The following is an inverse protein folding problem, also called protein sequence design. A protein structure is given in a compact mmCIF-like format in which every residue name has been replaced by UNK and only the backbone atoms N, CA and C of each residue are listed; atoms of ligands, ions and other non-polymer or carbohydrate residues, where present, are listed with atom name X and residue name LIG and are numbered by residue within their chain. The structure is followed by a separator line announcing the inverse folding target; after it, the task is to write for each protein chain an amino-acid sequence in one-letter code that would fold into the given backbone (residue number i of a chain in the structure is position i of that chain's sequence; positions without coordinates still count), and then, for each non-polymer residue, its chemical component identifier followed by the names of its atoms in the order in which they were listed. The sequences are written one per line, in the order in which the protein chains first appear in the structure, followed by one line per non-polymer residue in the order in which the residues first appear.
data_IF_026870761573
#
_entry.id   IF_026870761573
#
_cell.length_a   1.000
_cell.length_b   1.000
_cell.length_c   1.000
_cell.angle_alpha   90.00
_cell.angle_beta   90.00
_cell.angle_gamma   90.00
#
_symmetry.space_group_name_H-M   'P 1'
#
loop_
_entity.id
_entity.type
_entity.pdbx_description
1 polymer ?
#
# COMPACT_ATOMS: atom_id res chain seq x y z
N UNK A 1 47.48 25.06 -5.80
CA UNK A 1 46.29 24.41 -6.42
C UNK A 1 45.17 24.16 -5.71
N UNK A 2 44.18 25.48 -5.53
CA UNK A 2 42.66 25.51 -4.81
C UNK A 2 41.77 25.00 -5.35
N UNK A 3 41.66 23.38 -5.21
CA UNK A 3 40.53 22.91 -5.26
C UNK A 3 38.85 23.66 -5.27
N UNK A 4 38.50 23.81 -6.36
CA UNK A 4 37.17 24.41 -5.67
C UNK A 4 36.19 24.06 -4.82
N UNK A 5 35.75 24.66 -3.84
CA UNK A 5 34.85 24.24 -3.39
C UNK A 5 33.29 23.60 -3.39
N UNK A 6 33.20 24.13 -4.87
CA UNK A 6 31.64 23.88 -6.16
C UNK A 6 31.46 22.82 -6.40
N UNK A 7 31.59 22.27 -6.43
CA UNK A 7 31.86 20.71 -7.12
C UNK A 7 31.44 19.56 -6.27
N UNK A 8 31.26 19.47 -5.06
CA UNK A 8 30.67 18.40 -4.37
C UNK A 8 29.23 18.00 -5.01
N UNK A 9 28.98 16.96 -5.50
CA UNK A 9 27.68 16.56 -6.12
C UNK A 9 26.45 16.79 -5.24
N UNK A 10 25.44 17.58 -5.16
CA UNK A 10 24.14 17.67 -4.32
C UNK A 10 23.67 16.62 -4.11
N UNK A 11 24.14 15.77 -2.95
CA UNK A 11 23.12 14.48 -2.65
C UNK A 11 21.91 14.20 -1.92
N UNK A 12 20.84 14.08 -1.82
CA UNK A 12 19.62 13.97 -0.84
C UNK A 12 19.95 13.56 0.41
N UNK A 13 19.78 14.55 1.28
CA UNK A 13 19.92 14.40 3.19
C UNK A 13 18.54 13.58 3.07
N UNK A 14 18.57 12.66 3.91
CA UNK A 14 17.13 11.97 4.75
C UNK A 14 16.31 12.03 5.30
N UNK A 15 16.76 13.89 5.64
CA UNK A 15 15.64 14.46 6.68
C UNK A 15 14.67 14.72 5.67
N UNK A 16 15.15 15.22 4.41
CA UNK A 16 14.27 15.69 3.34
C UNK A 16 13.43 14.57 2.31
N UNK A 17 13.83 13.73 2.46
CA UNK A 17 13.29 12.33 1.82
C UNK A 17 12.74 12.29 3.11
N UNK A 18 12.56 11.54 4.00
CA UNK A 18 11.69 11.70 5.00
C UNK A 18 10.75 12.62 5.04
N UNK A 19 10.81 13.52 5.61
CA UNK A 19 9.52 14.93 5.28
C UNK A 19 8.54 14.81 4.33
N UNK A 20 9.39 14.62 2.65
CA UNK A 20 8.78 14.67 1.82
C UNK A 20 7.33 13.01 1.29
N UNK A 21 7.85 12.31 2.32
CA UNK A 21 7.20 10.63 2.59
C UNK A 21 5.94 11.08 3.48
N UNK A 22 6.29 12.02 4.71
CA UNK A 22 5.45 12.28 5.34
C UNK A 22 4.39 13.07 4.58
N UNK A 23 4.88 14.33 4.04
CA UNK A 23 3.57 15.08 3.23
C UNK A 23 3.02 14.44 2.22
N UNK A 24 3.67 13.25 1.73
CA UNK A 24 3.07 12.82 0.60
C UNK A 24 2.35 11.81 1.08
N UNK A 25 2.15 11.52 1.81
CA UNK A 25 1.41 10.13 2.92
C UNK A 25 0.31 10.93 3.32
N UNK A 26 0.34 12.17 4.25
CA UNK A 26 -0.48 12.32 5.05
C UNK A 26 -1.47 12.96 3.93
N UNK A 27 -1.02 13.72 2.58
CA UNK A 27 -1.92 14.40 1.87
C UNK A 27 -2.65 13.21 0.94
N UNK A 28 -2.33 11.98 0.53
CA UNK A 28 -2.86 11.01 0.12
C UNK A 28 -4.00 10.41 0.90
N UNK A 29 -3.50 10.68 2.58
CA UNK A 29 -4.12 9.94 3.62
C UNK A 29 -5.91 10.87 3.81
N UNK A 30 -6.02 12.13 3.16
CA UNK A 30 -6.99 13.28 3.47
C UNK A 30 -7.57 12.83 2.36
N UNK A 31 -7.40 12.19 1.19
CA UNK A 31 -8.06 11.45 -0.13
C UNK A 31 -8.90 10.24 0.03
N UNK A 32 -8.26 9.10 0.31
CA UNK A 32 -8.78 7.97 -0.10
C UNK A 32 -9.96 7.21 0.86
N UNK A 33 -9.82 7.79 2.44
CA UNK A 33 -10.47 7.38 3.35
C UNK A 33 -12.19 7.54 2.97
N UNK A 34 -11.90 9.00 2.76
CA UNK A 34 -13.73 9.48 2.39
C UNK A 34 -14.17 8.93 0.69
N UNK A 35 -13.43 8.87 0.24
CA UNK A 35 -13.78 8.29 -1.60
C UNK A 35 -14.78 7.93 -1.48
N UNK A 36 -15.36 6.86 -0.80
CA UNK A 36 -16.67 6.04 -1.19
C UNK A 36 -17.61 6.56 -0.35
N UNK A 37 -17.44 7.67 0.89
CA UNK A 37 -18.44 8.29 1.64
C UNK A 37 -18.77 9.52 1.10
N UNK A 38 -18.06 10.29 0.14
CA UNK A 38 -18.22 11.20 -0.50
C UNK A 38 -19.13 11.16 -1.66
N UNK A 39 -18.34 9.73 -2.92
CA UNK A 39 -19.05 9.22 -3.76
C UNK A 39 -20.25 8.99 -3.86
N UNK A 40 -20.77 7.96 -2.50
CA UNK A 40 -22.36 7.50 -2.17
C UNK A 40 -23.03 8.21 -1.35
N UNK A 41 -22.39 9.15 -0.59
CA UNK A 41 -23.27 10.24 0.14
C UNK A 41 -22.98 11.36 0.10
N UNK A 42 -22.41 12.25 -1.12
CA UNK A 42 -22.57 13.72 -1.12
C UNK A 42 -22.86 13.87 -2.76
N UNK A 43 -22.16 12.97 -4.03
CA UNK A 43 -22.31 12.58 -5.36
C UNK A 43 -23.58 11.62 -5.51
N UNK A 44 -24.41 11.12 -4.73
CA UNK A 44 -25.36 10.30 -4.85
C UNK A 44 -25.43 9.29 -5.93
N UNK A 45 -23.60 8.42 -5.89
CA UNK A 45 -23.55 7.42 -6.36
C UNK A 45 -24.13 5.81 -5.85
N UNK A 46 -23.73 5.13 -6.94
CA UNK A 46 -24.24 3.72 -6.20
C UNK A 46 -22.71 3.21 -5.74
N UNK A 47 -22.63 2.52 -4.70
CA UNK A 47 -21.21 1.73 -4.29
C UNK A 47 -20.84 0.76 -5.20
N UNK A 48 -21.33 0.21 -6.35
CA UNK A 48 -20.40 -0.21 -7.30
C UNK A 48 -20.40 1.26 -8.34
N UNK A 49 -20.65 2.49 -8.35
CA UNK A 49 -19.89 3.69 -8.90
C UNK A 49 -18.53 3.74 -8.38
N UNK A 50 -18.77 4.08 -6.92
CA UNK A 50 -17.72 4.08 -6.01
C UNK A 50 -16.34 2.93 -6.57
N UNK A 51 -16.81 1.90 -6.56
CA UNK A 51 -16.07 0.76 -6.89
C UNK A 51 -15.47 0.86 -8.03
N UNK A 52 -16.04 1.39 -8.98
CA UNK A 52 -15.52 1.35 -9.99
C UNK A 52 -14.27 2.65 -10.25
N UNK A 53 -14.59 3.37 -9.41
CA UNK A 53 -13.67 4.77 -9.50
C UNK A 53 -12.48 4.55 -8.82
N UNK A 54 -12.23 3.46 -7.47
CA UNK A 54 -11.38 3.01 -6.79
C UNK A 54 -10.47 2.19 -7.80
N UNK A 55 -11.27 1.17 -8.30
CA UNK A 55 -10.59 0.65 -9.09
C UNK A 55 -10.14 0.83 -10.10
N UNK A 56 -10.26 1.93 -11.00
CA UNK A 56 -9.85 2.41 -11.61
C UNK A 56 -8.14 3.52 -11.35
N UNK A 57 -8.61 3.98 -10.55
CA UNK A 57 -7.80 4.59 -9.48
C UNK A 57 -6.32 3.87 -9.23
N UNK A 58 -7.04 2.69 -8.55
CA UNK A 58 -5.63 1.57 -8.55
C UNK A 58 -4.83 1.17 -9.41
N UNK A 59 -5.99 0.67 -10.45
CA UNK A 59 -5.09 0.57 -11.95
C UNK A 59 -4.29 1.59 -12.81
N UNK A 60 -4.98 3.14 -12.73
CA UNK A 60 -3.88 4.28 -13.11
C UNK A 60 -2.91 4.45 -12.12
N UNK A 61 -2.92 4.04 -10.67
CA UNK A 61 -1.79 4.58 -10.24
C UNK A 61 -0.28 3.39 -10.27
N UNK A 62 -1.32 1.89 -10.72
CA UNK A 62 0.06 1.18 -11.00
C UNK A 62 0.86 1.73 -11.91
N UNK A 63 0.38 2.03 -13.36
CA UNK A 63 0.15 2.62 -14.42
C UNK A 63 1.45 3.78 -14.17
N UNK A 64 1.39 4.27 -13.71
CA UNK A 64 2.09 5.44 -12.44
C UNK A 64 2.86 5.01 -12.56
N UNK A 65 3.15 4.20 -11.38
CA UNK A 65 4.27 3.63 -10.81
C UNK A 65 5.17 3.20 -12.04
N UNK A 66 5.22 2.48 -12.77
CA UNK A 66 6.04 1.59 -14.35
C UNK A 66 6.42 3.11 -14.99
N UNK A 67 5.78 4.07 -15.26
CA UNK A 67 6.00 5.31 -16.20
C UNK A 67 6.82 5.62 -15.12
N UNK A 68 7.05 5.73 -13.72
CA UNK A 68 8.07 6.52 -12.92
C UNK A 68 9.19 5.83 -12.62
N UNK A 69 8.99 4.76 -12.53
CA UNK A 69 10.49 3.59 -12.99
C UNK A 69 11.38 4.32 -13.87
N UNK A 70 10.69 3.87 -15.13
CA UNK A 70 11.13 4.44 -16.69
C UNK A 70 11.71 6.06 -16.45
N UNK A 71 10.78 7.05 -16.25
CA UNK A 71 11.23 7.91 -15.65
C UNK A 71 12.53 8.38 -15.06
N UNK A 72 12.82 7.41 -13.93
CA UNK A 72 14.06 7.41 -12.96
C UNK A 72 15.47 7.04 -13.91
N UNK A 73 15.01 5.71 -14.93
CA UNK A 73 15.98 5.19 -15.04
C UNK A 73 16.71 6.08 -16.54
N UNK A 74 15.45 6.42 -17.16
CA UNK A 74 16.08 7.03 -18.68
C UNK A 74 15.60 8.38 -19.06
N UNK A 75 15.46 9.00 -18.13
CA UNK A 75 15.09 10.56 -17.84
C UNK A 75 15.99 11.41 -17.13
N UNK A 76 15.18 12.54 -16.42
CA UNK A 76 15.98 13.36 -15.47
C UNK A 76 15.23 13.36 -14.25
N UNK A 77 15.56 12.88 -13.39
CA UNK A 77 14.98 12.48 -11.70
C UNK A 77 13.93 13.47 -11.37
N UNK A 78 15.39 14.46 -11.40
CA UNK A 78 14.15 15.77 -10.73
C UNK A 78 13.44 16.22 -11.07
N UNK A 79 13.50 16.52 -12.75
CA UNK A 79 12.50 16.92 -13.59
C UNK A 79 10.86 16.08 -13.47
N UNK A 80 11.32 15.15 -13.37
CA UNK A 80 10.20 14.01 -13.13
C UNK A 80 9.52 14.28 -12.05
N UNK A 81 9.79 14.16 -10.78
CA UNK A 81 9.62 14.57 -9.44
C UNK A 81 8.85 15.86 -9.76
N UNK A 82 9.65 16.84 -10.02
CA UNK A 82 8.58 18.24 -9.89
C UNK A 82 7.15 18.33 -10.87
N UNK A 83 7.81 17.97 -12.72
CA UNK A 83 6.23 17.76 -12.90
C UNK A 83 5.43 16.81 -12.20
N UNK A 84 5.83 15.48 -11.97
CA UNK A 84 4.90 14.86 -10.92
C UNK A 84 4.05 15.62 -9.66
N UNK A 85 4.92 16.49 -9.09
CA UNK A 85 4.75 17.41 -7.70
C UNK A 85 3.58 18.06 -8.60
N UNK A 86 3.36 19.23 -9.50
CA UNK A 86 2.59 19.99 -10.19
C UNK A 86 1.45 19.07 -10.58
N UNK A 87 1.25 17.71 -11.07
CA UNK A 87 0.36 17.26 -11.35
C UNK A 87 -0.54 17.06 -10.09
N UNK A 88 -0.19 16.45 -9.11
CA UNK A 88 -0.87 15.95 -8.17
C UNK A 88 -1.53 17.23 -7.65
N UNK A 89 -0.63 18.37 -7.66
CA UNK A 89 -0.89 20.07 -6.80
C UNK A 89 -2.31 20.53 -7.88
N UNK A 90 -2.00 20.63 -8.65
CA UNK A 90 -2.95 20.68 -9.79
C UNK A 90 -4.48 20.02 -9.51
N UNK A 91 -4.38 18.85 -9.71
CA UNK A 91 -5.59 17.85 -9.43
C UNK A 91 -6.30 17.96 -8.29
N UNK A 92 -5.30 18.13 -7.21
CA UNK A 92 -5.74 18.16 -6.25
C UNK A 92 -6.41 19.55 -5.64
N UNK A 93 -5.59 20.75 -6.19
CA UNK A 93 -6.30 22.12 -5.98
C UNK A 93 -7.51 22.49 -7.01
N UNK A 94 -7.81 21.48 -7.97
CA UNK A 94 -9.17 21.35 -9.11
C UNK A 94 -9.77 20.71 -8.17
N UNK A 95 -9.88 19.89 -7.33
CA UNK A 95 -11.29 19.42 -6.71
C UNK A 95 -11.88 20.51 -5.71
N UNK A 96 -11.51 21.52 -5.60
CA UNK A 96 -11.66 22.61 -4.16
C UNK A 96 -12.85 22.83 -5.15
N UNK A 97 -12.88 22.92 -6.33
CA UNK A 97 -13.83 23.72 -7.50
C UNK A 97 -14.75 23.08 -8.29
N UNK A 98 -14.36 21.80 -8.42
CA UNK A 98 -14.69 20.52 -9.50
C UNK A 98 -14.89 19.31 -8.93
N UNK A 99 -15.44 19.62 -7.93
CA UNK A 99 -15.72 18.43 -6.87
C UNK A 99 -16.95 17.56 -7.39
N UNK A 100 -17.85 17.52 -8.51
CA UNK A 100 -19.01 17.25 -8.78
C UNK A 100 -18.94 16.04 -9.71
N UNK A 101 -19.71 15.49 -9.99
CA UNK A 101 -19.77 14.34 -11.01
C UNK A 101 -19.88 14.47 -12.25
N UNK A 102 -19.39 13.73 -13.23
CA UNK A 102 -18.45 12.76 -13.48
C UNK A 102 -16.88 13.61 -12.70
N UNK A 103 -16.38 14.69 -13.18
CA UNK A 103 -15.23 15.84 -13.01
C UNK A 103 -14.49 15.21 -12.07
N UNK A 104 -15.26 14.89 -10.95
CA UNK A 104 -14.75 14.28 -9.70
C UNK A 104 -13.94 13.16 -9.74
N UNK A 105 -14.01 12.23 -10.29
CA UNK A 105 -13.38 11.24 -10.54
C UNK A 105 -12.33 11.23 -11.65
N UNK A 106 -12.33 12.01 -13.00
CA UNK A 106 -11.10 12.39 -13.56
C UNK A 106 -9.62 12.69 -12.91
N UNK A 107 -10.68 13.48 -12.22
CA UNK A 107 -9.62 14.71 -11.22
C UNK A 107 -9.06 13.42 -10.25
N UNK A 108 -9.47 12.84 -9.03
CA UNK A 108 -8.94 11.67 -8.75
C UNK A 108 -8.02 10.69 -9.55
N UNK A 109 -8.77 10.35 -10.69
CA UNK A 109 -7.71 9.28 -11.54
C UNK A 109 -6.30 10.14 -11.67
N UNK A 110 -6.63 11.32 -12.43
CA UNK A 110 -4.74 12.36 -12.41
C UNK A 110 -4.15 12.29 -11.21
N UNK A 111 -4.83 12.40 -10.04
CA UNK A 111 -3.88 12.68 -9.45
C UNK A 111 -3.29 11.22 -8.87
N UNK A 112 -4.17 10.12 -8.84
CA UNK A 112 -3.62 8.54 -8.14
C UNK A 112 -2.69 8.34 -9.80
N UNK A 113 -2.81 8.66 -10.54
CA UNK A 113 -1.36 8.85 -11.44
C UNK A 113 -0.17 9.00 -11.27
N UNK A 114 -0.72 10.48 -10.49
CA UNK A 114 0.75 11.13 -10.37
C UNK A 114 1.24 10.69 -9.22
N UNK A 115 0.63 10.24 -8.00
CA UNK A 115 0.64 9.65 -6.95
C UNK A 115 1.62 8.49 -7.58
N UNK A 116 1.21 7.34 -7.88
CA UNK A 116 1.79 5.96 -8.49
C UNK A 116 3.72 6.29 -8.60
N UNK A 117 3.43 7.62 -9.85
CA UNK A 117 4.35 8.12 -10.19
C UNK A 117 5.71 8.53 -9.08
N UNK A 118 5.26 9.55 -8.35
CA UNK A 118 5.84 10.24 -7.18
C UNK A 118 6.17 8.94 -6.41
N UNK A 119 4.88 7.70 -5.71
CA UNK A 119 5.91 6.94 -4.77
C UNK A 119 6.74 5.76 -5.49
N UNK A 120 7.24 5.62 -6.59
CA UNK A 120 8.29 4.87 -7.64
C UNK A 120 9.54 6.23 -7.33
N UNK A 121 9.06 7.06 -7.57
CA UNK A 121 10.46 8.15 -7.81
C UNK A 121 10.87 8.38 -6.59
N UNK A 122 10.13 8.35 -4.85
CA UNK A 122 10.26 8.67 -3.53
C UNK A 122 11.30 7.31 -3.71
N UNK A 123 10.64 6.23 -3.64
CA UNK A 123 11.89 5.06 -3.43
C UNK A 123 12.97 4.82 -4.01
N UNK A 124 12.72 5.42 -5.50
CA UNK A 124 14.33 5.61 -6.45
C UNK A 124 15.24 6.17 -5.52
N UNK A 125 14.36 7.53 -5.30
CA UNK A 125 15.13 8.35 -4.55
C UNK A 125 16.11 8.03 -3.04
N UNK A 126 15.11 7.39 -2.06
CA UNK A 126 15.99 6.78 -1.04
C UNK A 126 16.60 5.39 -1.21
N UNK A 127 16.88 4.95 -2.75
CA UNK A 127 18.29 3.91 -2.91
C UNK A 127 19.29 5.20 -3.31
N UNK A 128 19.58 6.50 -3.61
CA UNK A 128 20.89 7.02 -3.58
C UNK A 128 21.25 8.13 -2.38
N UNK A 129 20.34 7.44 -1.41
CA UNK A 129 20.45 8.31 -0.08
C UNK A 129 21.84 7.94 0.14
N UNK A 130 23.16 9.06 0.75
CA UNK A 130 24.27 8.59 1.50
C UNK A 130 24.62 8.10 2.52
N UNK A 131 25.69 7.23 2.84
CA UNK A 131 26.27 7.25 4.82
C UNK A 131 25.34 6.29 5.46
N UNK A 132 23.81 5.51 4.68
CA UNK A 132 23.33 4.66 5.12
C UNK A 132 22.85 3.64 4.93
N UNK A 133 22.72 2.49 5.29
CA UNK A 133 21.98 1.24 4.47
C UNK A 133 20.81 1.41 4.28
N UNK A 134 20.51 1.26 2.80
CA UNK A 134 19.25 1.51 1.98
C UNK A 134 18.32 0.70 3.04
N UNK A 135 18.62 -0.43 3.77
CA UNK A 135 17.59 -1.32 4.34
C UNK A 135 16.96 -0.02 5.79
N UNK A 136 17.71 0.98 6.38
CA UNK A 136 17.53 1.58 7.41
C UNK A 136 16.68 2.99 7.09
N UNK A 137 16.88 3.14 5.83
CA UNK A 137 15.93 4.38 5.61
C UNK A 137 14.79 3.83 4.98
N UNK A 138 14.55 2.64 4.29
CA UNK A 138 13.59 2.37 3.93
C UNK A 138 12.39 2.04 5.61
N UNK A 139 13.22 1.52 6.22
CA UNK A 139 12.27 1.35 7.61
C UNK A 139 12.11 2.36 8.14
N UNK A 140 12.94 4.06 8.04
CA UNK A 140 12.58 5.21 8.42
C UNK A 140 11.41 6.12 7.87
N UNK A 141 11.60 5.66 6.32
CA UNK A 141 10.22 6.03 5.52
C UNK A 141 8.82 4.92 5.32
N UNK A 142 9.18 4.29 5.94
CA UNK A 142 7.95 3.13 6.54
C UNK A 142 7.01 3.78 7.79
N UNK A 143 7.94 4.13 8.82
CA UNK A 143 7.61 4.49 10.33
C UNK A 143 6.75 6.02 9.95
N UNK A 144 7.32 6.93 9.14
CA UNK A 144 6.84 8.34 8.75
C UNK A 144 5.86 7.94 7.74
N UNK A 145 5.92 7.15 6.65
CA UNK A 145 4.44 6.76 5.86
C UNK A 145 3.70 6.40 6.85
N UNK A 146 3.73 5.80 7.71
CA UNK A 146 2.45 5.10 8.80
C UNK A 146 2.06 7.12 9.48
N UNK A 147 2.79 7.56 9.98
CA UNK A 147 2.84 8.88 10.86
C UNK A 147 1.35 9.55 9.61
N UNK A 148 1.97 9.73 8.65
CA UNK A 148 1.52 10.51 7.43
C UNK A 148 0.19 10.20 7.44
N UNK A 149 -0.18 8.55 7.48
CA UNK A 149 -1.48 8.18 7.13
C UNK A 149 -2.56 8.26 8.50
N UNK A 150 -1.90 8.22 9.87
CA UNK A 150 -2.65 8.65 10.73
C UNK A 150 -3.06 10.37 10.99
N UNK A 151 -1.80 11.18 10.77
CA UNK A 151 -2.23 12.56 10.39
C UNK A 151 -3.31 12.64 9.55
N UNK A 152 -3.11 12.15 8.00
CA UNK A 152 -4.11 12.46 6.92
C UNK A 152 -5.51 12.21 7.63
N UNK A 153 -5.95 10.56 7.99
CA UNK A 153 -7.33 10.25 8.34
C UNK A 153 -7.36 11.11 9.71
N UNK A 154 -6.89 11.13 10.63
CA UNK A 154 -7.37 11.88 11.63
C UNK A 154 -7.77 13.46 11.01
N UNK A 155 -7.14 13.50 10.03
CA UNK A 155 -7.38 15.29 9.73
C UNK A 155 -9.26 15.23 8.42
N UNK A 156 -9.16 13.89 7.95
CA UNK A 156 -10.75 13.40 7.67
C UNK A 156 -11.88 13.13 8.74
N UNK A 157 -11.57 12.93 9.57
CA UNK A 157 -12.42 12.22 10.69
C UNK A 157 -12.94 13.70 11.06
N UNK A 158 -12.10 14.55 11.62
CA UNK A 158 -12.39 16.14 11.81
C UNK A 158 -12.46 16.98 11.36
N UNK A 159 -12.50 16.74 10.20
CA UNK A 159 -12.99 18.27 9.12
C UNK A 159 -13.75 18.04 8.11
N UNK A 160 -14.32 16.36 7.64
CA UNK A 160 -15.35 16.14 6.50
C UNK A 160 -16.59 16.33 6.88
N UNK A 161 -16.65 16.55 8.09
CA UNK A 161 -18.30 17.14 8.12
C UNK A 161 -18.22 18.66 8.12
N UNK A 162 -17.26 19.55 8.05
CA UNK A 162 -17.03 21.01 7.88
C UNK A 162 -17.05 21.67 6.20
N UNK A 163 -16.86 20.36 4.80
CA UNK A 163 -17.35 20.05 4.27
C UNK A 163 -16.03 19.72 2.89
N UNK A 164 -16.12 19.15 2.35
CA UNK A 164 -14.99 17.88 1.28
C UNK A 164 -13.90 19.28 0.65
N UNK A 165 -14.57 20.35 0.33
CA UNK A 165 -13.40 21.22 -0.04
C UNK A 165 -12.73 21.38 1.09
N UNK A 166 -12.97 21.49 2.39
CA UNK A 166 -12.22 22.19 3.49
C UNK A 166 -10.52 20.96 3.16
N UNK A 167 -11.20 20.10 3.43
CA UNK A 167 -10.15 19.01 3.21
C UNK A 167 -9.13 19.43 1.74
N UNK A 168 -9.69 19.52 0.61
CA UNK A 168 -8.97 19.64 -0.24
C UNK A 168 -8.09 20.89 -0.28
N UNK A 169 -8.82 21.71 0.34
CA UNK A 169 -7.34 22.98 0.21
C UNK A 169 -6.85 22.71 1.48
N UNK A 170 -6.77 21.77 2.77
CA UNK A 170 -5.58 21.54 3.44
C UNK A 170 -4.98 20.79 2.63
N UNK A 171 -5.12 19.54 1.89
CA UNK A 171 -4.41 18.66 1.20
C UNK A 171 -3.67 19.20 0.15
N UNK A 172 -4.45 20.22 -0.50
CA UNK A 172 -3.42 21.14 -1.52
C UNK A 172 -2.18 22.14 -1.05
N UNK A 173 -3.18 22.51 0.59
CA UNK A 173 -1.27 23.18 1.12
C UNK A 173 -0.54 21.98 1.46
N UNK A 174 -0.77 20.95 1.68
CA UNK A 174 0.60 20.10 2.22
C UNK A 174 0.62 19.66 0.54
N UNK A 175 0.52 19.71 -0.06
CA UNK A 175 0.84 18.82 -1.62
C UNK A 175 1.94 20.01 -1.98
N UNK A 176 1.40 21.18 -1.83
CA UNK A 176 2.30 22.40 -2.15
C UNK A 176 3.65 22.77 -1.27
N UNK A 177 3.44 22.44 -0.17
CA UNK A 177 4.53 22.30 0.45
C UNK A 177 5.46 21.52 0.06
N UNK A 178 4.70 20.04 -0.36
CA UNK A 178 5.89 19.06 -0.78
C UNK A 178 6.41 19.65 -1.58
N UNK A 179 5.51 20.16 -3.08
CA UNK A 179 6.69 20.68 -4.22
C UNK A 179 7.86 21.67 -3.61
N UNK A 180 7.41 22.81 -2.41
CA UNK A 180 8.50 23.37 -2.80
C UNK A 180 10.14 22.39 -1.87
N UNK A 181 9.42 21.86 -1.38
CA UNK A 181 10.70 20.76 -0.71
C UNK A 181 11.04 19.88 -2.01
N UNK A 182 10.82 19.39 -3.27
CA UNK A 182 11.18 18.86 -4.05
C UNK A 182 11.46 19.91 -4.96
N UNK A 183 11.15 21.04 -5.10
CA UNK A 183 12.12 22.38 -5.60
C UNK A 183 13.87 22.35 -5.46
N UNK A 184 13.57 22.78 -3.56
CA UNK A 184 14.37 23.42 -3.03
C UNK A 184 15.15 22.40 -2.75
N UNK A 185 15.07 20.74 -2.39
CA UNK A 185 16.00 19.89 -1.76
C UNK A 185 16.18 18.48 -2.84
N UNK A 186 15.33 18.45 -3.69
CA UNK A 186 15.77 16.95 -4.48
C UNK A 186 16.24 17.78 -5.69
N UNK A 187 17.13 18.78 -5.40
CA UNK A 187 17.67 19.00 -7.09
C UNK A 187 19.61 18.66 -6.90
N UNK A 188 19.44 17.42 -6.68
CA UNK A 188 20.70 16.43 -6.94
C UNK A 188 20.97 16.01 -8.13
N UNK A 189 22.67 16.06 -7.84
CA UNK A 189 23.35 15.67 -9.71
C UNK A 189 23.58 14.15 -8.83
N UNK A 190 23.15 13.45 -10.03
CA UNK A 190 23.63 11.70 -9.73
C UNK A 190 24.99 11.69 -10.46
N UNK A 191 26.09 11.34 -9.78
CA UNK A 191 27.21 11.11 -10.23
C UNK A 191 26.64 9.78 -11.59
N UNK A 192 27.19 9.35 -12.72
CA UNK A 192 27.01 8.85 -13.63
C UNK A 192 27.50 7.00 -12.99
N UNK A 193 28.61 7.09 -12.26
CA UNK A 193 28.79 5.93 -11.41
C UNK A 193 28.11 5.45 -10.38
N UNK A 194 27.35 6.54 -10.31
CA UNK A 194 26.49 6.03 -8.63
C UNK A 194 25.21 5.39 -9.44
N UNK A 195 24.52 5.90 -10.60
CA UNK A 195 23.30 5.47 -11.41
C UNK A 195 23.98 4.03 -11.85
N UNK A 196 25.63 4.26 -12.48
CA UNK A 196 25.75 3.26 -13.09
C UNK A 196 26.50 1.84 -12.05
N UNK A 197 27.20 2.34 -11.07
CA UNK A 197 26.91 1.18 -9.78
C UNK A 197 25.22 0.70 -9.42
N UNK A 198 24.33 1.41 -9.09
CA UNK A 198 23.40 0.83 -8.57
C UNK A 198 23.12 -0.27 -9.29
N UNK A 199 22.39 0.44 -11.43
CA UNK A 199 22.82 -0.70 -11.91
C UNK A 199 23.92 -1.82 -12.14
N UNK A 200 24.50 -1.39 -11.95
CA UNK A 200 25.52 -2.67 -12.05
C UNK A 200 25.47 -3.63 -10.94
N UNK A 201 25.66 -3.03 -10.07
CA UNK A 201 24.90 -3.56 -8.80
C UNK A 201 23.72 -4.84 -8.99
N UNK A 202 22.99 -3.87 -9.68
CA UNK A 202 21.78 -4.98 -9.95
C UNK A 202 22.03 -6.04 -11.10
N UNK A 203 23.01 -5.40 -12.16
CA UNK A 203 23.38 -6.09 -13.06
C UNK A 203 24.45 -7.21 -12.79
N UNK A 204 25.34 -6.78 -11.86
CA UNK A 204 26.14 -7.47 -11.45
C UNK A 204 25.86 -8.48 -10.62
N UNK A 205 24.74 -8.66 -9.78
CA UNK A 205 24.03 -9.53 -9.46
C UNK A 205 23.07 -10.55 -10.04
N UNK A 206 23.11 -9.69 -11.80
CA UNK A 206 22.32 -10.71 -12.32
C UNK A 206 23.14 -11.26 -13.35
N UNK A 207 24.46 -10.69 -13.91
CA UNK A 207 25.56 -10.88 -14.84
C UNK A 207 26.83 -11.53 -14.43
N UNK A 208 27.02 -11.49 -13.00
CA UNK A 208 28.29 -12.94 -12.56
C UNK A 208 27.32 -13.76 -12.27
N UNK A 209 26.85 -14.77 -13.05
CA UNK A 209 26.30 -15.98 -12.61
C UNK A 209 26.82 -16.61 -14.09
N UNK A 210 27.57 -17.52 -14.60
CA UNK A 210 27.88 -18.41 -15.53
C UNK A 210 26.50 -18.69 -15.98
N UNK A 211 26.83 -19.00 -17.62
CA UNK A 211 25.40 -19.44 -17.85
C UNK A 211 24.90 -21.04 -17.47
N UNK A 212 24.78 -21.39 -16.28
CA UNK A 212 23.68 -22.09 -16.02
C UNK A 212 22.60 -21.98 -16.24
N UNK A 213 22.08 -23.09 -17.00
CA UNK A 213 20.99 -23.12 -17.78
C UNK A 213 19.71 -22.18 -16.63
N UNK A 214 18.97 -21.14 -16.90
CA UNK A 214 18.27 -20.37 -17.17
C UNK A 214 17.13 -21.38 -16.05
N UNK A 215 16.90 -21.69 -15.02
CA UNK A 215 16.16 -22.53 -14.59
C UNK A 215 14.74 -21.14 -14.80
N UNK A 216 13.60 -22.18 -15.40
CA UNK A 216 12.22 -21.34 -15.74
C UNK A 216 11.77 -21.24 -14.43
N UNK A 217 11.04 -20.11 -13.73
CA UNK A 217 10.34 -20.03 -12.84
C UNK A 217 8.83 -21.12 -13.23
N UNK A 218 8.79 -21.87 -11.78
CA UNK A 218 7.30 -22.40 -12.07
C UNK A 218 6.37 -22.10 -10.90
N UNK A 219 5.13 -21.89 -11.18
CA UNK A 219 4.29 -22.12 -9.97
C UNK A 219 3.87 -23.27 -9.67
N UNK A 220 4.66 -23.42 -8.20
CA UNK A 220 4.52 -24.56 -7.60
C UNK A 220 2.85 -24.71 -6.96
N UNK A 221 2.52 -25.60 -6.27
CA UNK A 221 0.96 -25.52 -5.68
C UNK A 221 1.00 -24.70 -4.39
N UNK A 222 1.99 -24.73 -3.84
CA UNK A 222 2.58 -24.06 -2.64
C UNK A 222 2.42 -22.16 -3.09
N UNK A 223 3.18 -21.97 -4.40
CA UNK A 223 3.41 -20.25 -4.37
C UNK A 223 2.01 -20.18 -5.02
N UNK A 224 0.98 -20.98 -5.72
CA UNK A 224 -0.14 -20.73 -6.07
C UNK A 224 -1.64 -20.42 -4.74
N UNK A 225 -0.91 -21.34 -3.89
CA UNK A 225 -1.96 -21.12 -2.67
C UNK A 225 -1.24 -19.95 -1.82
N UNK A 226 -0.26 -19.38 -1.84
CA UNK A 226 0.03 -17.87 -1.02
C UNK A 226 -0.06 -17.04 -1.90
N UNK A 227 -0.16 -16.94 -3.24
CA UNK A 227 -0.35 -16.15 -4.38
C UNK A 227 -2.48 -15.88 -3.93
N UNK A 228 -3.09 -16.75 -3.91
CA UNK A 228 -4.76 -16.40 -4.00
C UNK A 228 -4.67 -16.51 -2.56
N UNK A 229 -3.84 -16.56 -1.04
CA UNK A 229 -3.90 -16.03 0.14
C UNK A 229 -3.92 -14.61 0.24
N UNK A 230 -2.52 -14.36 -0.99
CA UNK A 230 -2.44 -12.66 -0.76
C UNK A 230 -3.54 -11.69 -1.37
N UNK A 231 -4.02 -12.38 -2.64
CA UNK A 231 -4.98 -11.64 -3.04
C UNK A 231 -6.56 -11.57 -2.61
N UNK A 232 -6.69 -12.48 -2.04
CA UNK A 232 -7.95 -12.90 -0.72
C UNK A 232 -7.76 -11.54 0.24
N UNK A 233 -6.42 -11.79 0.71
CA UNK A 233 -6.32 -10.73 2.28
C UNK A 233 -6.52 -9.29 1.19
N UNK A 234 -5.82 -8.86 0.34
CA UNK A 234 -5.63 -7.58 -0.08
C UNK A 234 -7.12 -7.19 -0.86
N UNK A 235 -8.15 -8.34 -1.34
CA UNK A 235 -9.29 -8.12 -1.52
C UNK A 235 -9.68 -7.53 -0.50
N UNK A 236 -9.81 -7.90 0.35
CA UNK A 236 -10.68 -7.96 1.66
C UNK A 236 -10.21 -6.93 2.66
N UNK A 237 -9.49 -6.61 2.71
CA UNK A 237 -8.41 -5.12 3.15
C UNK A 237 -9.00 -3.77 2.29
N UNK A 238 -9.12 -4.11 1.27
CA UNK A 238 -10.07 -2.90 0.55
C UNK A 238 -11.59 -2.34 0.89
N UNK A 239 -11.65 -3.60 1.70
CA UNK A 239 -13.37 -3.71 2.12
C UNK A 239 -13.19 -2.61 3.54
N UNK A 240 -12.38 -2.74 4.41
CA UNK A 240 -12.29 -1.83 5.32
C UNK A 240 -12.21 -0.31 5.04
N UNK A 241 -11.35 -0.29 3.81
CA UNK A 241 -11.39 1.37 2.94
C UNK A 241 -12.75 1.44 2.44
N UNK A 242 -13.89 0.96 1.64
CA UNK A 242 -14.27 1.11 0.45
C UNK A 242 -15.86 1.10 1.34
N UNK A 243 -15.97 -0.14 2.61
CA UNK A 243 -17.01 -0.10 3.29
C UNK A 243 -17.47 0.27 4.38
N UNK A 244 -16.25 0.61 5.67
CA UNK A 244 -16.59 0.33 6.85
C UNK A 244 -16.78 1.82 7.20
N UNK A 245 -16.61 3.23 6.12
CA UNK A 245 -17.05 4.21 6.39
C UNK A 245 -18.51 4.38 5.99
N UNK A 246 -19.18 4.50 5.25
CA UNK A 246 -20.13 4.45 4.87
C UNK A 246 -21.38 3.52 6.07
N UNK A 247 -20.83 2.10 6.28
CA UNK A 247 -21.41 1.69 7.02
C UNK A 247 -21.72 1.97 8.63
N UNK A 248 -20.41 2.38 8.98
CA UNK A 248 -20.40 3.11 10.64
C UNK A 248 -21.38 4.46 10.30
N UNK A 249 -21.37 5.20 8.84
CA UNK A 249 -22.96 6.56 9.33
C UNK A 249 -23.89 5.65 8.95
N UNK A 250 -24.39 4.37 8.61
CA UNK A 250 -25.89 3.92 8.71
C UNK A 250 -26.10 3.46 9.79
N UNK A 251 -24.73 3.27 11.03
CA UNK A 251 -25.15 3.38 12.09
C UNK A 251 -25.07 4.32 13.27
N UNK A 252 -25.36 5.24 12.57
CA UNK A 252 -25.32 6.49 13.84
C UNK A 252 -23.70 7.12 14.07
N UNK A 253 -22.59 6.72 13.53
CA UNK A 253 -22.00 6.51 14.06
C UNK A 253 -21.03 8.19 13.62
N UNK A 254 -20.32 8.99 14.26
CA UNK A 254 -19.83 9.94 13.19
C UNK A 254 -18.67 9.81 12.23
N UNK A 255 -18.44 10.63 11.23
CA UNK A 255 -17.09 10.14 10.72
C UNK A 255 -15.80 10.06 11.56
N UNK A 256 -15.60 10.88 12.79
CA UNK A 256 -14.21 11.01 13.65
C UNK A 256 -14.34 9.26 13.89
N UNK A 257 -15.35 8.50 14.32
CA UNK A 257 -14.83 7.43 14.37
C UNK A 257 -14.03 6.38 13.67
N UNK A 258 -14.31 6.76 12.34
CA UNK A 258 -13.77 5.80 10.78
C UNK A 258 -12.49 6.28 11.26
N UNK A 259 -11.82 7.69 11.71
CA UNK A 259 -10.30 7.92 11.61
C UNK A 259 -10.01 7.66 12.88
N UNK A 260 -10.73 7.30 13.98
CA UNK A 260 -10.14 6.60 14.98
C UNK A 260 -9.58 5.27 15.19
N UNK A 261 -10.57 4.68 14.29
CA UNK A 261 -10.22 3.15 13.89
C UNK A 261 -8.42 3.09 13.34
N UNK A 262 -8.35 3.80 12.21
CA UNK A 262 -6.96 4.36 11.69
C UNK A 262 -5.74 4.65 12.72
N UNK A 263 -6.35 6.05 13.41
CA UNK A 263 -5.56 5.68 14.41
C UNK A 263 -5.21 5.11 15.53
N UNK A 264 -6.19 3.83 16.07
CA UNK A 264 -5.86 3.11 17.31
C UNK A 264 -4.92 1.63 16.60
N UNK A 265 -5.56 1.32 15.17
CA UNK A 265 -4.65 0.01 14.45
C UNK A 265 -3.69 1.20 14.04
N UNK A 266 -2.79 1.87 13.77
CA UNK A 266 -1.50 2.94 13.55
C UNK A 266 -0.79 2.54 14.90
N UNK A 267 -1.25 3.04 16.27
CA UNK A 267 -0.54 2.70 17.10
C UNK A 267 -0.27 1.15 17.78
N UNK A 268 -1.52 0.57 17.46
CA UNK A 268 -1.27 -0.94 17.64
C UNK A 268 -0.41 -2.00 16.96
N UNK A 269 -0.07 -1.05 16.02
CA UNK A 269 0.95 -1.88 14.72
C UNK A 269 2.03 -1.24 15.63
N UNK A 270 2.19 -0.21 15.84
CA UNK A 270 3.99 0.43 16.38
C UNK A 270 4.13 -0.14 17.61
N UNK A 271 3.13 -0.48 18.62
CA UNK A 271 3.45 -1.16 19.75
C UNK A 271 3.65 -2.35 19.84
N UNK A 272 2.73 -3.09 19.13
CA UNK A 272 3.10 -4.72 19.36
C UNK A 272 3.69 -5.35 18.33
N UNK A 273 3.93 -4.33 17.48
CA UNK A 273 5.31 -5.46 15.98
C UNK A 273 5.62 -6.32 16.36
N UNK A 274 6.54 -5.45 17.59
CA UNK A 274 7.75 -5.81 17.96
C UNK A 274 7.60 -7.44 18.58
N UNK A 275 6.64 -7.04 19.47
CA UNK A 275 6.12 -8.91 19.86
C UNK A 275 6.00 -9.56 19.24
N UNK A 276 4.58 -9.27 18.18
CA UNK A 276 4.46 -10.21 17.26
C UNK A 276 5.40 -10.81 16.63
N UNK A 277 6.32 -10.39 15.67
CA UNK A 277 7.57 -10.35 15.49
C UNK A 277 8.54 -11.05 15.82
N UNK A 278 8.81 -11.46 17.46
CA UNK A 278 9.53 -11.91 18.22
C UNK A 278 8.86 -13.10 18.08
N UNK A 279 7.53 -13.37 18.31
CA UNK A 279 7.03 -14.18 18.01
C UNK A 279 6.82 -15.62 17.38
N UNK A 280 6.46 -14.62 15.89
CA UNK A 280 6.72 -15.02 14.86
C UNK A 280 7.83 -15.61 14.01
N UNK A 281 9.47 -15.26 14.79
CA UNK A 281 10.91 -15.60 14.38
C UNK A 281 11.16 -17.12 15.26
N UNK A 282 10.35 -17.29 15.78
CA UNK A 282 10.00 -18.48 16.96
C UNK A 282 10.17 -19.62 16.09
N UNK A 283 9.00 -19.51 14.97
CA UNK A 283 8.08 -20.31 14.55
C UNK A 283 8.29 -20.20 12.89
N UNK A 284 7.92 -21.86 12.31
CA UNK A 284 8.36 -21.68 10.79
C UNK A 284 7.45 -20.70 9.92
N UNK A 285 7.41 -20.53 8.94
CA UNK A 285 6.89 -19.05 8.46
C UNK A 285 5.50 -19.88 8.06
N UNK A 286 5.18 -20.85 7.64
CA UNK A 286 3.96 -21.34 7.20
C UNK A 286 2.83 -21.59 8.67
N UNK A 287 3.77 -21.45 9.83
CA UNK A 287 2.29 -21.28 10.97
C UNK A 287 2.12 -20.19 11.16
N UNK A 288 3.05 -18.88 11.41
CA UNK A 288 2.59 -17.72 11.48
C UNK A 288 1.79 -17.25 10.29
N UNK A 289 2.22 -17.69 9.13
CA UNK A 289 0.82 -17.36 8.33
C UNK A 289 -0.23 -18.12 8.12
N UNK A 290 -0.27 -19.24 8.75
CA UNK A 290 -1.50 -19.52 8.45
C UNK A 290 -2.17 -19.16 9.94
N UNK A 291 -1.73 -19.16 11.04
CA UNK A 291 -2.64 -18.45 12.32
C UNK A 291 -2.52 -17.17 11.89
N UNK A 292 -2.05 -16.18 10.97
CA UNK A 292 -2.31 -14.92 10.90
C UNK A 292 -3.79 -14.93 9.85
N UNK A 293 -3.64 -15.75 8.86
CA UNK A 293 -4.63 -15.85 8.06
C UNK A 293 -6.23 -16.39 8.41
N UNK A 294 -6.17 -17.27 9.58
CA UNK A 294 -7.42 -17.55 10.47
C UNK A 294 -7.58 -16.42 11.17
N UNK A 295 -6.58 -16.08 11.99
CA UNK A 295 -7.33 -14.38 12.68
C UNK A 295 -7.94 -13.81 12.08
N UNK A 296 -7.30 -13.26 10.52
CA UNK A 296 -7.86 -12.42 9.82
C UNK A 296 -8.88 -12.45 9.19
N UNK A 297 -8.69 -13.69 8.88
CA UNK A 297 -10.48 -13.83 8.42
C UNK A 297 -11.86 -14.48 9.52
N UNK A 298 -11.40 -14.61 10.64
CA UNK A 298 -12.56 -14.46 11.91
C UNK A 298 -12.81 -13.29 12.26
N UNK A 299 -11.90 -12.18 11.77
CA UNK A 299 -12.21 -10.80 11.84
C UNK A 299 -13.76 -10.47 10.82
N UNK A 300 -13.53 -10.82 9.52
CA UNK A 300 -15.19 -10.43 8.60
C UNK A 300 -16.23 -11.63 9.19
N UNK A 301 -15.84 -12.69 10.00
CA UNK A 301 -17.03 -13.72 9.91
C UNK A 301 -17.65 -12.79 11.76
N UNK A 302 -16.76 -12.27 12.37
CA UNK A 302 -17.55 -11.03 13.63
C UNK A 302 -18.07 -10.28 13.14
N UNK A 303 -17.43 -9.36 11.89
CA UNK A 303 -17.85 -8.06 11.53
C UNK A 303 -19.48 -7.83 11.37
N UNK A 304 -20.13 -9.03 10.56
CA UNK A 304 -21.51 -9.47 10.56
C UNK A 304 -22.44 -9.14 12.06
N UNK A 305 -21.62 -9.53 13.12
CA UNK A 305 -22.53 -9.11 14.29
C UNK A 305 -22.06 -7.78 15.30
N UNK A 306 -21.39 -7.16 14.49
CA UNK A 306 -21.13 -5.34 15.38
C UNK A 306 -22.28 -4.91 14.95
N UNK A 307 -22.67 -3.87 16.09
CA UNK A 307 -23.34 -2.52 15.77
C UNK A 307 -22.69 -1.37 16.37
N UNK A 308 -21.91 -1.51 17.67
CA UNK A 308 -20.95 -1.01 18.01
C UNK A 308 -19.60 -0.10 18.01
N UNK A 309 -19.22 1.10 18.24
CA UNK A 309 -17.94 1.35 18.40
C UNK A 309 -16.81 0.34 18.50
N UNK A 310 -16.85 0.12 19.36
CA UNK A 310 -15.58 -0.86 20.17
C UNK A 310 -16.06 -2.26 20.25
N UNK A 311 -16.86 -2.69 19.51
CA UNK A 311 -16.78 -3.97 19.11
C UNK A 311 -16.13 -4.14 17.15
N UNK A 312 -16.66 -2.75 16.43
CA UNK A 312 -15.67 -2.31 15.61
C UNK A 312 -14.23 -2.16 15.79
N UNK A 313 -13.70 -1.83 16.65
CA UNK A 313 -12.43 -1.79 16.91
C UNK A 313 -11.73 -2.39 17.55
N UNK A 314 -12.38 -3.61 18.04
CA UNK A 314 -11.98 -5.45 18.88
C UNK A 314 -11.60 -5.88 17.76
N UNK A 315 -12.67 -5.97 16.73
CA UNK A 315 -12.82 -6.87 15.30
C UNK A 315 -11.67 -6.07 14.33
N UNK A 316 -11.46 -4.84 14.35
CA UNK A 316 -10.31 -4.42 13.78
C UNK A 316 -9.14 -4.69 14.18
N UNK A 317 -8.91 -4.89 15.47
CA UNK A 317 -7.28 -4.93 16.09
C UNK A 317 -7.23 -6.26 15.72
N UNK A 318 -8.58 -7.46 15.71
CA UNK A 318 -8.39 -8.69 15.61
C UNK A 318 -7.52 -9.26 14.02
N UNK A 319 -8.22 -8.45 13.10
CA UNK A 319 -7.67 -8.15 11.95
C UNK A 319 -6.27 -7.65 11.51
N UNK A 320 -5.60 -6.92 12.77
CA UNK A 320 -4.47 -5.85 12.53
C UNK A 320 -3.52 -7.04 13.25
N UNK A 321 -3.80 -8.22 14.33
CA UNK A 321 -3.35 -8.98 14.55
C UNK A 321 -2.78 -9.65 13.73
N UNK A 322 -3.76 -10.48 12.57
CA UNK A 322 -3.66 -11.51 11.52
C UNK A 322 -2.89 -10.85 10.58
N UNK A 323 -2.63 -9.57 10.20
CA UNK A 323 -2.56 -8.85 9.32
C UNK A 323 -0.45 -8.99 9.73
N UNK A 324 -0.40 -8.33 10.87
CA UNK A 324 0.88 -8.12 11.61
C UNK A 324 1.71 -9.91 11.72
N UNK A 325 1.37 -10.77 11.82
CA UNK A 325 1.38 -12.33 11.22
C UNK A 325 1.96 -13.06 10.27
N UNK A 326 0.71 -12.29 9.04
CA UNK A 326 0.99 -12.62 7.86
C UNK A 326 1.73 -11.56 6.98
N UNK A 327 1.62 -10.30 6.77
CA UNK A 327 2.35 -9.68 6.04
C UNK A 327 3.72 -9.51 5.55
N UNK A 328 4.46 -9.57 6.81
CA UNK A 328 6.12 -9.74 6.80
C UNK A 328 6.35 -11.02 6.84
N UNK A 329 5.71 -12.17 6.74
CA UNK A 329 6.40 -13.23 6.95
C UNK A 329 6.11 -13.88 5.42
N UNK A 330 5.06 -13.65 4.33
CA UNK A 330 5.22 -14.05 3.20
C UNK A 330 6.13 -13.60 1.88
N UNK A 331 6.55 -12.55 2.21
CA UNK A 331 7.69 -12.26 1.33
C UNK A 331 9.23 -12.92 1.32
N UNK A 332 9.35 -13.33 2.98
CA UNK A 332 10.66 -13.91 3.48
C UNK A 332 10.07 -15.54 3.33
N UNK A 333 9.14 -16.24 2.91
CA UNK A 333 9.01 -17.56 3.29
C UNK A 333 8.95 -18.03 1.86
N UNK A 334 8.54 -17.09 0.81
CA UNK A 334 8.37 -17.03 -1.07
C UNK A 334 10.09 -17.12 -1.02
N UNK A 335 10.54 -16.18 -0.67
CA UNK A 335 12.16 -15.97 -0.84
C UNK A 335 12.91 -17.30 -0.42
N UNK A 336 12.73 -18.02 0.48
CA UNK A 336 13.13 -19.26 1.13
C UNK A 336 12.58 -20.78 0.42
N UNK A 337 11.62 -20.41 0.18
CA UNK A 337 11.06 -21.77 -1.04
C UNK A 337 11.24 -21.77 -2.53
N UNK A 338 11.99 -20.31 -2.89
CA UNK A 338 12.08 -20.08 -4.36
C UNK A 338 13.90 -20.13 -4.45
N UNK A 339 14.20 -20.79 -5.44
CA UNK A 339 15.72 -20.95 -5.93
C UNK A 339 16.18 -19.29 -6.70
N UNK A 340 17.36 -19.06 -5.34
CA UNK A 340 17.81 -17.45 -6.22
C UNK A 340 17.46 -17.06 -7.35
N UNK A 341 18.06 -17.98 -8.07
CA UNK A 341 18.05 -17.41 -9.97
C UNK A 341 16.72 -16.80 -10.24
N UNK A 342 15.55 -17.37 -9.41
CA UNK A 342 14.29 -16.89 -9.82
C UNK A 342 13.53 -15.82 -8.99
N UNK A 343 14.26 -15.94 -7.67
CA UNK A 343 13.98 -15.30 -6.74
C UNK A 343 13.03 -13.86 -7.23
N UNK A 344 13.72 -12.72 -7.96
CA UNK A 344 12.64 -11.56 -8.48
C UNK A 344 11.42 -11.93 -9.18
N UNK A 345 11.48 -13.03 -9.49
CA UNK A 345 9.98 -13.60 -10.62
C UNK A 345 8.84 -13.62 -9.82
N UNK A 346 9.71 -14.44 -8.44
CA UNK A 346 8.50 -15.42 -7.51
C UNK A 346 8.25 -14.02 -6.11
N UNK A 347 9.01 -12.89 -6.67
CA UNK A 347 8.45 -11.67 -5.74
C UNK A 347 7.62 -10.78 -6.38
N UNK A 348 7.96 -10.58 -7.84
CA UNK A 348 6.91 -9.94 -8.63
C UNK A 348 5.64 -10.75 -8.61
N UNK A 349 5.38 -11.79 -8.48
CA UNK A 349 4.30 -12.88 -8.60
C UNK A 349 3.57 -12.19 -7.18
N UNK A 350 4.22 -12.52 -6.08
CA UNK A 350 3.85 -11.39 -4.71
C UNK A 350 2.92 -10.42 -5.12
N UNK A 351 3.77 -9.37 -5.54
CA UNK A 351 3.43 -7.68 -5.79
C UNK A 351 2.19 -8.11 -6.95
N UNK A 352 2.21 -8.43 -8.32
CA UNK A 352 0.98 -8.55 -8.53
C UNK A 352 -0.33 -9.17 -7.93
N UNK A 353 -0.35 -10.55 -7.31
CA UNK A 353 -1.35 -10.78 -6.46
C UNK A 353 -2.17 -9.72 -5.26
N UNK A 354 -0.85 -9.56 -4.71
CA UNK A 354 -1.44 -7.94 -3.78
C UNK A 354 -1.82 -6.70 -4.72
N UNK A 355 -1.86 -6.36 -5.95
CA UNK A 355 -1.94 -5.09 -6.64
C UNK A 355 -3.34 -6.03 -7.17
N UNK A 356 -3.96 -6.94 -7.38
CA UNK A 356 -5.06 -7.52 -8.11
C UNK A 356 -5.70 -7.51 -7.08
N UNK A 357 -5.96 -7.88 -6.13
CA UNK A 357 -6.61 -7.92 -5.05
C UNK A 357 -7.09 -6.79 -4.57
N UNK A 358 -6.45 -5.68 -4.41
CA UNK A 358 -6.59 -4.18 -3.87
C UNK A 358 -7.27 -3.34 -5.77
N UNK A 359 -7.31 -3.93 -6.61
CA UNK A 359 -8.04 -4.16 -7.97
C UNK A 359 -9.52 -3.71 -8.10
N UNK A 360 -9.83 -5.68 -7.74
CA UNK A 360 -10.80 -6.23 -7.66
C UNK A 360 -12.12 -5.98 -6.44
N UNK A 361 -10.92 -5.68 -5.14
CA UNK A 361 -12.08 -5.46 -4.00
C UNK A 361 -12.97 -4.43 -4.17
N UNK A 362 -12.55 -2.86 -4.50
CA UNK A 362 -13.35 -2.47 -4.73
C UNK A 362 -14.66 -2.40 -5.36
N UNK A 363 -14.61 -2.82 -6.13
CA UNK A 363 -16.16 -3.48 -7.36
C UNK A 363 -16.45 -4.46 -7.07
N UNK A 364 -16.03 -5.21 -6.07
CA UNK A 364 -16.14 -6.74 -5.62
C UNK A 364 -17.49 -6.13 -4.41
N UNK A 365 -16.86 -5.20 -3.77
CA UNK A 365 -17.64 -4.74 -2.54
C UNK A 365 -19.09 -3.83 -2.69
N UNK A 366 -18.49 -2.68 -4.08
CA UNK A 366 -19.00 -2.05 -4.32
C UNK A 366 -20.78 -2.57 -4.94
N UNK A 367 -20.60 -3.77 -5.68
CA UNK A 367 -21.80 -4.63 -6.15
C UNK A 367 -22.53 -5.37 -5.44
N UNK A 368 -21.80 -5.87 -3.96
CA UNK A 368 -22.30 -6.39 -3.41
C UNK A 368 -22.87 -5.65 -2.48
N UNK A 369 -22.54 -4.10 -1.98
CA UNK A 369 -23.07 -3.51 -1.39
C UNK A 369 -24.52 -2.88 -1.76
N UNK A 370 -24.63 -2.67 -3.22
CA UNK A 370 -25.39 -2.20 -4.13
C UNK A 370 -26.81 -2.97 -4.05
N UNK A 371 -26.82 -4.32 -3.80
CA UNK A 371 -27.64 -5.28 -3.66
C UNK A 371 -28.36 -5.12 -1.92
N UNK A 372 -27.56 -4.80 -0.99
CA UNK A 372 -27.49 -5.16 0.09
C UNK A 372 -27.27 -5.82 0.66
N UNK A 373 -26.53 -6.87 0.51
CA UNK A 373 -25.76 -8.24 0.43
C UNK A 373 -24.78 -7.97 1.50
N UNK A 374 -24.37 -6.77 2.46
CA UNK A 374 -23.65 -6.45 3.71
C UNK A 374 -23.17 -8.30 4.39
N UNK A 375 -24.00 -8.55 5.04
CA UNK A 375 -23.13 -10.36 5.55
C UNK A 375 -22.94 -10.99 4.95
N UNK A 376 -23.40 -11.11 3.53
CA UNK A 376 -23.04 -12.41 2.35
C UNK A 376 -21.60 -11.43 2.02
N UNK A 377 -21.48 -10.31 1.74
CA UNK A 377 -19.96 -9.73 1.86
C UNK A 377 -19.01 -10.34 2.57
N UNK A 378 -19.14 -9.58 3.67
CA UNK A 378 -18.18 -10.34 4.96
C UNK A 378 -18.44 -12.07 5.46
N UNK A 379 -19.61 -12.65 4.81
CA UNK A 379 -18.95 -14.02 5.12
C UNK A 379 -18.50 -14.98 3.85
N UNK A 380 -18.62 -14.13 2.92
CA UNK A 380 -17.93 -14.69 1.53
C UNK A 380 -16.61 -14.43 2.11
N UNK A 381 -15.97 -13.80 2.34
CA UNK A 381 -14.23 -13.18 2.41
C UNK A 381 -13.85 -14.35 3.37
N UNK A 382 -15.01 -14.27 4.79
CA UNK A 382 -13.89 -15.33 5.51
C UNK A 382 -14.47 -16.98 4.82
N UNK A 383 -15.36 -17.11 4.69
CA UNK A 383 -15.41 -18.47 3.79
C UNK A 383 -14.22 -19.16 2.84
N UNK A 384 -14.35 -17.66 1.83
CA UNK A 384 -13.18 -17.79 0.82
C UNK A 384 -11.45 -17.94 1.73
N UNK A 385 -11.63 -17.24 2.55
CA UNK A 385 -10.27 -16.95 3.17
C UNK A 385 -10.06 -18.46 3.97
N UNK A 386 -11.10 -19.01 4.65
CA UNK A 386 -10.73 -20.26 5.61
C UNK A 386 -10.57 -21.45 4.38
N UNK A 387 -11.06 -21.43 2.98
CA UNK A 387 -10.67 -22.24 2.23
C UNK A 387 -9.55 -22.46 1.38
N UNK A 388 -8.92 -21.36 1.03
CA UNK A 388 -8.28 -21.12 0.49
C UNK A 388 -6.54 -21.45 1.74
N UNK A 389 -6.50 -20.89 3.09
CA UNK A 389 -5.75 -21.16 4.02
C UNK A 389 -5.59 -22.77 4.33
N UNK A 390 -7.11 -23.47 4.30
CA UNK A 390 -6.86 -24.66 4.32
C UNK A 390 -6.05 -25.46 3.27
N UNK A 391 -6.58 -25.19 2.15
CA UNK A 391 -6.05 -25.67 0.88
C UNK A 391 -4.16 -25.35 1.42
N UNK A 392 -3.92 -24.15 1.42
CA UNK A 392 -2.15 -24.57 1.44
C UNK A 392 -1.60 -24.93 2.72
N UNK A 393 -2.49 -25.56 4.08
CA UNK A 393 -2.28 -26.10 4.99
C UNK A 393 -2.37 -27.83 4.50
N UNK A 394 -2.85 -27.89 3.74
CA UNK A 394 -3.44 -29.66 3.14
C UNK A 394 -2.16 -29.47 1.42
N UNK A 395 -1.59 -28.38 0.94
CA UNK A 395 -0.61 -28.39 0.14
C UNK A 395 1.15 -28.68 0.93
N UNK A 396 1.11 -28.33 2.15
CA UNK A 396 1.88 -28.24 2.78
C UNK A 396 2.43 -29.86 3.50
N UNK A 397 1.64 -30.67 4.24
CA UNK A 397 1.10 -31.68 4.85
C UNK A 397 1.79 -33.12 3.26
N UNK A 398 0.93 -32.58 2.51
CA UNK A 398 1.32 -33.80 0.97
C UNK A 398 2.66 -33.35 0.92
N UNK A 399 3.74 -32.79 1.23
CA UNK A 399 4.67 -32.12 0.91
C UNK A 399 5.98 -32.58 1.37
N UNK A 400 5.19 -32.51 3.09
CA UNK A 400 5.72 -33.62 3.99
C UNK A 400 6.13 -35.14 3.99
N UNK A 401 4.88 -35.24 3.58
CA UNK A 401 4.57 -36.80 3.67
C UNK A 401 5.48 -37.39 2.38
N UNK A 402 5.66 -36.78 0.85
CA UNK A 402 6.72 -36.88 0.03
C UNK A 402 8.31 -37.29 0.24
N UNK A 403 8.68 -36.32 1.29
CA UNK A 403 9.90 -36.19 1.49
C UNK A 403 10.43 -37.15 2.91
N UNK A 404 9.36 -37.58 3.44
CA UNK A 404 9.72 -38.68 4.75
C UNK A 404 9.41 -40.41 3.98
N UNK A 405 9.18 -40.41 2.56
CA UNK A 405 9.18 -41.56 2.24
C UNK A 405 10.46 -42.15 1.04
N UNK A 406 11.15 -40.62 1.19
CA UNK A 406 12.71 -40.92 0.17
C UNK A 406 13.12 -40.73 0.96
#
# INVERSE_FOLDING_TARGET
MQTNLADKPRQLNEKWLLLGTLLSSAGNSMIWPVMTLYITGVLNQSFTTAGVVLMIGAMVSLFGSFVGGKLFDHWRPYIAMVMTSIIILAAVASLIFFNKWPLFSILIWIANFGMGVEQTLVNSFATTVPGQKTRVIFNNMYIVLNIGVVLGTLAVGYLFDYGFSLLMIISTAIYFGLMLIIITKFNVSFDADDITNVVANNEKEQVSKPEMARKKFKLTPVLIAIGALLFITYLSYMLWETVMAPHMKTLGMPTRNYADLWMINGVTIIVLQKFVSNWANKHPYHVSVILGSVIFALSFFFLIFVNTFWQIVLVFELLTIGEMLQSPQVPAWVAQITPKEVAGQAQGFVSMMISSGRVVGPIYSGVMMDHGWKNTLFLSVFIVMIIITGLLALTLSRRVDKNSVT
#
